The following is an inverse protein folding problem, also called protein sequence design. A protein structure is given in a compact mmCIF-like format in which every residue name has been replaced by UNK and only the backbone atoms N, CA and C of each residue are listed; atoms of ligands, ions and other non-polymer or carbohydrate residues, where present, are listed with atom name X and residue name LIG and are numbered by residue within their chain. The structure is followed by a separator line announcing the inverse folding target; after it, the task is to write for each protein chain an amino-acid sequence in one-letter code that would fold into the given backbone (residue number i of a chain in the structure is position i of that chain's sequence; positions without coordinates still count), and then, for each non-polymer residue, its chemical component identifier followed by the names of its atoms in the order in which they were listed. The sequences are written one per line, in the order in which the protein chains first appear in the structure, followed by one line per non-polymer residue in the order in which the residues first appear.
data_IF_725015053370
#
_entry.id   IF_725015053370
#
_cell.length_a   1.000
_cell.length_b   1.000
_cell.length_c   1.000
_cell.angle_alpha   90.00
_cell.angle_beta   90.00
_cell.angle_gamma   90.00
#
_symmetry.space_group_name_H-M   'P 1'
#
loop_
_entity.id
_entity.type
_entity.pdbx_description
1 polymer ?
#
# COMPACT_ATOMS: atom_id res chain seq x y z
N UNK A 1 41.47 -9.58 -0.82
CA UNK A 1 40.13 -9.22 -0.18
C UNK A 1 39.57 -9.80 -1.20
N UNK A 2 38.34 -11.02 -0.97
CA UNK A 2 37.12 -10.92 -2.18
C UNK A 2 36.58 -9.90 -2.04
N UNK A 3 36.38 -9.27 -3.56
CA UNK A 3 35.27 -8.46 -3.78
C UNK A 3 33.79 -9.17 -3.41
N UNK A 4 33.19 -8.51 -2.40
CA UNK A 4 31.91 -9.28 -1.91
C UNK A 4 31.06 -8.77 -3.28
N UNK A 5 30.24 -9.79 -4.09
CA UNK A 5 29.58 -9.15 -4.60
C UNK A 5 28.36 -8.28 -4.37
N UNK A 6 27.83 -6.66 -5.21
CA UNK A 6 27.01 -6.38 -4.37
C UNK A 6 25.55 -7.00 -4.35
N UNK A 7 24.80 -6.84 -3.80
CA UNK A 7 23.52 -7.18 -3.30
C UNK A 7 22.39 -7.29 -4.63
N UNK A 8 22.47 -7.67 -5.06
CA UNK A 8 21.37 -7.86 -6.09
C UNK A 8 19.13 -7.72 -5.80
N UNK A 9 19.47 -6.89 -6.52
CA UNK A 9 18.16 -5.72 -6.11
C UNK A 9 16.78 -6.07 -7.97
N UNK A 10 16.07 -5.89 -7.74
CA UNK A 10 15.12 -5.92 -8.57
C UNK A 10 14.69 -5.00 -8.66
N UNK A 11 14.93 -3.83 -9.56
CA UNK A 11 14.17 -2.91 -9.70
C UNK A 11 12.62 -2.66 -10.57
N UNK A 12 11.79 -2.95 -9.76
CA UNK A 12 10.19 -2.91 -10.65
C UNK A 12 9.29 -2.10 -10.86
N UNK A 13 9.27 -1.15 -12.09
CA UNK A 13 8.73 -0.03 -12.24
C UNK A 13 7.27 -0.45 -12.74
N UNK A 14 6.14 0.41 -12.15
CA UNK A 14 4.93 0.55 -12.68
C UNK A 14 4.51 1.84 -12.79
N UNK A 15 5.51 2.98 -12.75
CA UNK A 15 5.04 4.50 -13.12
C UNK A 15 4.92 5.03 -11.91
N UNK A 16 4.01 6.44 -12.03
CA UNK A 16 3.87 7.44 -11.15
C UNK A 16 4.73 8.91 -11.20
N UNK A 17 4.62 9.34 -10.37
CA UNK A 17 5.40 10.90 -10.87
C UNK A 17 6.78 10.86 -10.55
N UNK A 18 7.50 9.59 -9.99
CA UNK A 18 8.68 9.54 -9.87
C UNK A 18 9.20 8.94 -11.71
N UNK A 19 8.40 8.87 -12.56
CA UNK A 19 9.03 9.03 -13.84
C UNK A 19 8.19 9.44 -14.45
N UNK A 20 6.83 10.92 -14.39
CA UNK A 20 6.52 11.36 -15.18
C UNK A 20 7.27 12.58 -15.77
N UNK A 21 7.66 13.59 -16.97
CA UNK A 21 8.12 14.46 -17.13
C UNK A 21 7.66 15.65 -17.58
N UNK A 22 7.29 16.63 -16.44
CA UNK A 22 7.28 17.61 -17.27
C UNK A 22 7.45 18.45 -17.99
N UNK A 23 7.07 19.73 -19.12
CA UNK A 23 7.53 20.50 -19.69
C UNK A 23 8.44 21.46 -19.51
N UNK A 24 8.55 22.28 -18.08
CA UNK A 24 9.37 22.41 -17.73
C UNK A 24 9.95 22.14 -15.99
N UNK A 25 11.17 22.61 -15.56
CA UNK A 25 11.31 23.00 -14.43
C UNK A 25 10.77 23.32 -13.16
N UNK A 26 9.46 24.19 -13.51
CA UNK A 26 8.76 24.60 -12.49
C UNK A 26 7.32 23.72 -12.47
N UNK A 27 7.32 22.98 -13.38
CA UNK A 27 5.71 22.26 -13.78
C UNK A 27 5.47 20.65 -12.35
N UNK A 28 4.90 21.29 -11.16
CA UNK A 28 4.22 20.79 -10.38
C UNK A 28 3.47 19.98 -10.61
N UNK A 29 2.67 20.06 -11.52
CA UNK A 29 1.27 19.78 -11.52
C UNK A 29 0.44 19.08 -12.79
N UNK A 30 0.49 19.55 -13.83
CA UNK A 30 0.52 19.05 -14.56
C UNK A 30 1.79 18.41 -15.86
N UNK A 31 2.71 17.44 -15.18
CA UNK A 31 3.60 16.88 -15.62
C UNK A 31 3.21 15.43 -15.92
N UNK A 32 2.32 14.99 -15.74
CA UNK A 32 1.31 13.76 -16.39
C UNK A 32 0.76 14.01 -17.45
N UNK A 33 0.37 15.39 -17.94
CA UNK A 33 -0.73 15.75 -19.21
C UNK A 33 -0.32 15.32 -20.26
N UNK A 34 0.93 15.14 -20.91
CA UNK A 34 1.66 14.76 -22.22
C UNK A 34 1.69 13.41 -21.95
N UNK A 35 1.41 12.50 -20.97
CA UNK A 35 1.61 11.28 -21.09
C UNK A 35 3.36 11.05 -21.17
N UNK A 36 4.03 11.63 -20.89
CA UNK A 36 5.51 11.57 -20.99
C UNK A 36 6.49 10.54 -19.88
N UNK A 37 7.50 10.28 -19.89
CA UNK A 37 7.69 9.06 -18.59
C UNK A 37 9.02 8.78 -19.18
N UNK A 38 9.77 8.68 -18.24
CA UNK A 38 11.27 7.55 -18.18
C UNK A 38 10.77 6.08 -18.21
N UNK A 39 11.44 5.64 -18.71
CA UNK A 39 11.52 4.20 -18.50
C UNK A 39 12.39 4.09 -17.49
N UNK A 40 12.29 2.84 -16.76
CA UNK A 40 12.88 2.04 -15.73
C UNK A 40 14.30 2.36 -16.12
N UNK A 41 14.99 1.90 -16.97
CA UNK A 41 16.41 1.98 -17.74
C UNK A 41 16.94 3.30 -17.60
N UNK A 42 16.07 4.77 -18.04
CA UNK A 42 16.43 6.05 -18.11
C UNK A 42 16.38 6.66 -16.72
N UNK A 43 15.70 5.51 -15.98
CA UNK A 43 15.67 6.46 -14.40
C UNK A 43 16.80 5.82 -13.62
N UNK A 44 17.09 4.54 -13.83
CA UNK A 44 18.61 3.95 -13.69
C UNK A 44 19.83 4.59 -14.18
N UNK A 45 19.86 5.07 -15.83
CA UNK A 45 20.89 6.18 -16.41
C UNK A 45 20.98 7.27 -15.62
N UNK A 46 20.17 7.81 -14.81
CA UNK A 46 20.04 9.47 -14.47
C UNK A 46 20.69 8.92 -13.15
N UNK A 47 20.11 7.98 -12.34
CA UNK A 47 20.74 8.21 -11.04
C UNK A 47 21.88 6.92 -11.13
N UNK A 48 23.07 6.79 -11.69
CA UNK A 48 23.98 5.73 -11.48
C UNK A 48 24.82 5.09 -10.46
N UNK A 49 24.73 6.44 -9.11
CA UNK A 49 25.05 5.62 -8.17
C UNK A 49 24.33 4.95 -7.46
N UNK A 50 23.10 4.26 -7.60
CA UNK A 50 22.45 2.82 -7.24
C UNK A 50 23.55 1.82 -7.46
N UNK A 51 24.17 2.19 -7.85
CA UNK A 51 25.24 0.78 -8.70
C UNK A 51 26.25 0.63 -8.06
N UNK A 52 26.31 1.39 -7.51
CA UNK A 52 27.32 1.65 -5.90
C UNK A 52 26.96 0.81 -4.86
N UNK A 53 25.66 0.71 -4.62
CA UNK A 53 24.79 0.08 -3.55
C UNK A 53 24.36 -1.36 -4.26
N UNK A 54 24.37 -1.54 -5.03
CA UNK A 54 23.85 -2.93 -5.11
C UNK A 54 24.04 -3.20 -7.16
N UNK A 55 23.72 -4.58 -7.53
CA UNK A 55 23.79 -5.14 -8.87
C UNK A 55 22.30 -5.06 -9.08
N UNK A 56 21.65 -4.02 -9.78
CA UNK A 56 20.36 -3.53 -9.86
C UNK A 56 19.71 -4.14 -11.38
N UNK A 57 18.80 -5.15 -11.28
CA UNK A 57 17.59 -5.59 -12.34
C UNK A 57 16.81 -5.25 -12.76
N UNK A 58 16.82 -3.61 -13.57
CA UNK A 58 15.57 -3.34 -13.80
C UNK A 58 14.49 -3.88 -14.79
N UNK A 59 12.80 -4.02 -14.66
CA UNK A 59 12.16 -4.45 -15.24
C UNK A 59 11.03 -3.40 -14.93
N UNK A 60 10.27 -2.94 -16.18
CA UNK A 60 9.38 -2.18 -16.52
C UNK A 60 8.19 -3.42 -16.25
N UNK A 61 7.49 -3.22 -15.46
CA UNK A 61 6.31 -3.76 -15.16
C UNK A 61 5.07 -3.03 -15.59
N UNK A 62 4.61 -2.28 -15.50
CA UNK A 62 3.57 -1.35 -15.81
C UNK A 62 4.50 0.47 -16.07
N UNK A 63 3.59 1.18 -16.27
CA UNK A 63 3.94 2.34 -16.55
C UNK A 63 2.57 3.25 -16.68
N UNK A 64 1.98 3.31 -15.55
CA UNK A 64 0.84 4.28 -15.23
C UNK A 64 0.81 5.16 -14.41
N UNK A 65 -0.17 6.30 -14.42
CA UNK A 65 -0.85 6.94 -13.41
C UNK A 65 -1.23 5.98 -12.05
N UNK A 66 -0.68 6.27 -10.68
CA UNK A 66 -1.59 5.14 -9.74
C UNK A 66 -2.58 5.51 -9.59
N UNK A 67 -3.62 6.40 -9.82
CA UNK A 67 -5.20 6.55 -9.73
C UNK A 67 -5.43 5.82 -10.77
N UNK A 68 -4.88 5.12 -12.22
CA UNK A 68 -4.87 4.45 -13.14
C UNK A 68 -4.76 2.58 -12.60
N UNK A 69 -4.57 2.20 -10.93
CA UNK A 69 -3.89 1.01 -10.36
C UNK A 69 -5.62 0.33 -9.54
N UNK A 70 -5.60 -0.99 -10.15
CA UNK A 70 -6.54 -1.86 -10.37
C UNK A 70 -6.23 -2.88 -9.34
N UNK A 71 -7.06 -3.58 -8.78
CA UNK A 71 -7.17 -5.10 -7.87
C UNK A 71 -6.62 -6.30 -9.19
N UNK A 72 -6.80 -6.06 -10.09
CA UNK A 72 -6.17 -6.95 -11.28
C UNK A 72 -4.50 -6.18 -11.34
N UNK A 73 -3.82 -5.25 -11.63
CA UNK A 73 -2.52 -4.54 -11.37
C UNK A 73 -1.77 -5.29 -9.94
N UNK A 74 -2.83 -5.53 -9.28
CA UNK A 74 -2.21 -5.58 -7.67
C UNK A 74 -1.49 -7.12 -7.78
N UNK A 75 -2.73 -8.38 -8.27
CA UNK A 75 -2.80 -9.15 -8.19
C UNK A 75 -1.01 -9.70 -9.47
N UNK A 76 -0.83 -9.29 -10.40
CA UNK A 76 0.04 -9.34 -11.46
C UNK A 76 1.30 -8.74 -10.57
N UNK A 77 0.93 -7.90 -9.99
CA UNK A 77 2.60 -7.40 -9.37
C UNK A 77 2.94 -8.27 -7.98
N UNK A 78 1.97 -8.43 -7.40
CA UNK A 78 2.25 -9.79 -6.39
C UNK A 78 2.92 -11.21 -6.85
N UNK A 79 2.15 -11.55 -7.56
CA UNK A 79 2.82 -12.67 -8.86
C UNK A 79 3.92 -12.50 -9.10
N UNK A 80 4.64 -11.28 -9.78
CA UNK A 80 5.92 -11.14 -10.23
C UNK A 80 6.64 -10.91 -9.52
N UNK A 81 6.29 -10.69 -8.28
CA UNK A 81 7.38 -10.64 -6.89
C UNK A 81 7.77 -11.81 -6.33
N UNK A 82 6.79 -12.70 -6.19
CA UNK A 82 7.34 -13.83 -5.35
C UNK A 82 7.70 -14.59 -6.48
N UNK A 83 7.24 -14.43 -7.73
CA UNK A 83 8.09 -15.18 -8.96
C UNK A 83 9.71 -14.98 -9.50
N UNK A 84 10.05 -13.88 -9.02
CA UNK A 84 11.14 -13.32 -8.93
C UNK A 84 12.01 -13.88 -7.63
N UNK A 85 11.67 -14.39 -6.73
CA UNK A 85 12.15 -14.90 -5.24
C UNK A 85 12.09 -16.59 -5.41
N UNK A 86 11.48 -16.70 -6.39
CA UNK A 86 11.15 -18.09 -6.42
C UNK A 86 12.19 -18.74 -8.20
N UNK A 87 12.53 -17.54 -8.94
CA UNK A 87 13.14 -17.98 -9.52
C UNK A 87 14.87 -17.50 -9.27
N UNK A 88 14.73 -16.73 -8.62
CA UNK A 88 16.08 -16.14 -8.07
C UNK A 88 16.50 -16.05 -6.70
N UNK A 89 17.18 -16.81 -5.99
CA UNK A 89 16.88 -17.67 -4.76
C UNK A 89 17.88 -16.81 -3.74
N UNK A 90 19.04 -16.15 -5.03
CA UNK A 90 20.32 -15.26 -4.50
C UNK A 90 19.88 -13.32 -4.49
N UNK A 91 18.59 -13.27 -4.59
CA UNK A 91 18.09 -12.01 -4.94
C UNK A 91 17.92 -11.64 -3.14
N UNK A 92 18.77 -10.19 -3.18
CA UNK A 92 18.73 -9.67 -1.48
C UNK A 92 17.47 -9.18 -1.39
N UNK A 93 16.67 -8.37 -2.66
CA UNK A 93 15.26 -7.81 -2.39
C UNK A 93 14.56 -7.15 -3.52
N UNK A 94 13.90 -6.49 -3.71
CA UNK A 94 12.90 -6.38 -4.45
C UNK A 94 12.69 -4.22 -4.26
N UNK A 95 12.60 -3.87 -4.93
CA UNK A 95 12.58 -2.36 -5.48
C UNK A 95 11.30 -1.76 -6.07
N UNK A 96 10.08 -1.09 -5.71
CA UNK A 96 9.29 -1.04 -6.73
C UNK A 96 9.22 0.66 -6.71
N UNK A 97 8.78 0.98 -7.95
CA UNK A 97 8.93 2.48 -8.40
C UNK A 97 7.30 2.75 -8.68
N UNK A 98 6.50 3.53 -7.74
CA UNK A 98 4.90 3.55 -7.81
C UNK A 98 4.84 4.91 -8.00
N UNK A 99 3.21 5.37 -8.15
CA UNK A 99 2.75 7.10 -8.12
C UNK A 99 2.11 7.07 -6.52
N UNK A 100 2.53 8.00 -5.99
CA UNK A 100 1.87 8.26 -4.81
C UNK A 100 0.29 8.39 -4.59
N UNK A 101 -0.36 8.14 -4.88
CA UNK A 101 -1.67 8.47 -5.15
C UNK A 101 -2.53 7.49 -4.21
N UNK A 102 -1.96 6.19 -4.61
CA UNK A 102 -2.21 4.99 -3.98
C UNK A 102 -1.41 3.74 -3.69
N UNK A 103 -0.29 4.45 -3.38
CA UNK A 103 0.80 3.61 -2.81
C UNK A 103 0.82 2.96 -1.81
N UNK A 104 -0.23 3.39 -0.46
CA UNK A 104 -0.41 3.14 0.86
C UNK A 104 -1.20 1.77 0.57
N UNK A 105 -2.13 2.07 -0.51
CA UNK A 105 -2.66 0.11 -0.79
C UNK A 105 -2.01 -0.78 -1.88
N UNK A 106 -1.54 -0.57 -2.38
CA UNK A 106 -0.14 -1.23 -2.84
C UNK A 106 0.50 -1.85 -1.99
N UNK A 107 1.30 -1.42 -1.19
CA UNK A 107 2.30 -1.48 -0.56
C UNK A 107 1.61 -2.57 0.78
N UNK A 108 0.34 -1.85 1.05
CA UNK A 108 0.05 -3.26 2.11
C UNK A 108 -1.08 -3.97 1.07
N UNK A 109 -1.36 -4.10 -0.02
CA UNK A 109 -1.50 -5.29 -0.52
C UNK A 109 -0.50 -6.39 -0.60
N UNK A 110 0.40 -5.75 -1.31
CA UNK A 110 1.93 -6.82 -0.88
C UNK A 110 2.30 -7.17 0.02
N UNK A 111 1.80 -6.70 1.28
CA UNK A 111 2.46 -6.88 2.51
C UNK A 111 1.28 -8.02 3.03
N UNK A 112 0.90 -8.79 2.51
CA UNK A 112 -0.21 -9.69 2.60
C UNK A 112 -0.11 -10.36 1.78
N UNK A 113 0.12 -10.56 0.63
CA UNK A 113 0.28 -11.46 -0.64
C UNK A 113 1.48 -11.74 -1.05
N UNK A 114 2.68 -11.28 -0.44
CA UNK A 114 4.30 -11.37 -0.66
C UNK A 114 4.69 -12.61 -0.09
N UNK A 115 4.80 -13.83 -0.33
CA UNK A 115 5.38 -14.80 0.11
C UNK A 115 7.14 -15.10 0.83
N UNK A 116 7.35 -13.92 1.33
CA UNK A 116 9.09 -14.10 1.71
C UNK A 116 9.21 -13.04 2.49
N UNK A 117 10.41 -13.51 3.06
CA UNK A 117 10.72 -12.55 4.75
C UNK A 117 11.65 -11.44 3.85
N UNK A 118 12.61 -11.56 2.82
CA UNK A 118 13.35 -10.81 1.87
C UNK A 118 12.58 -9.44 1.57
N UNK A 119 13.40 -7.81 1.69
CA UNK A 119 12.76 -6.81 1.57
C UNK A 119 11.89 -6.56 0.32
N UNK A 120 11.15 -6.13 0.76
CA UNK A 120 10.35 -5.76 -0.80
C UNK A 120 9.73 -4.42 -0.29
N UNK A 121 10.10 -3.03 -0.99
CA UNK A 121 10.36 -1.71 -0.42
C UNK A 121 9.84 -1.08 -1.69
N UNK A 122 8.39 0.02 -1.49
CA UNK A 122 7.75 0.58 -2.29
C UNK A 122 8.32 2.37 -2.18
N UNK A 123 8.50 2.75 -3.66
CA UNK A 123 8.45 4.20 -3.18
C UNK A 123 7.88 5.12 -4.52
N UNK A 124 7.89 6.27 -3.88
CA UNK A 124 7.48 7.20 -5.39
C UNK A 124 8.12 8.50 -4.79
N UNK A 125 7.48 9.45 -5.56
CA UNK A 125 7.88 10.85 -5.54
C UNK A 125 6.95 11.94 -5.60
N UNK A 126 7.03 12.79 -4.57
CA UNK A 126 6.18 13.89 -5.03
C UNK A 126 5.68 15.24 -6.05
N UNK A 127 7.71 15.64 -6.35
CA UNK A 127 7.95 16.10 -7.59
C UNK A 127 8.27 14.98 -8.52
N UNK A 128 7.99 15.18 -9.85
CA UNK A 128 8.64 14.47 -11.43
C UNK A 128 10.35 14.70 -11.27
N UNK A 129 11.12 13.95 -11.91
CA UNK A 129 12.53 14.25 -12.20
C UNK A 129 12.97 15.17 -12.91
N UNK A 130 11.96 15.68 -13.36
CA UNK A 130 11.97 17.57 -14.06
C UNK A 130 12.35 18.40 -13.40
N UNK A 131 11.38 18.20 -12.04
CA UNK A 131 10.95 19.33 -11.43
C UNK A 131 12.33 19.90 -10.46
N UNK A 132 12.50 21.06 -10.29
CA UNK A 132 13.36 21.77 -9.35
C UNK A 132 13.13 21.31 -8.22
N UNK A 133 14.17 20.70 -7.42
CA UNK A 133 14.50 20.02 -6.13
C UNK A 133 13.84 19.18 -5.78
N UNK A 134 13.43 17.97 -7.30
CA UNK A 134 12.91 16.57 -7.22
C UNK A 134 13.56 15.75 -6.11
N UNK A 135 12.37 14.55 -5.49
CA UNK A 135 12.75 13.77 -4.34
C UNK A 135 12.83 12.53 -5.20
N UNK A 136 12.99 12.32 -6.43
CA UNK A 136 12.51 11.47 -7.14
C UNK A 136 13.65 10.44 -7.21
N UNK A 137 15.18 11.43 -7.22
CA UNK A 137 16.45 10.53 -7.31
C UNK A 137 16.80 9.67 -5.94
N UNK A 138 16.83 10.40 -5.06
CA UNK A 138 16.95 10.56 -3.48
C UNK A 138 15.98 9.15 -2.97
N UNK A 139 14.71 9.34 -3.64
CA UNK A 139 13.86 7.79 -3.17
C UNK A 139 14.03 7.24 -3.60
N UNK A 140 14.39 6.99 -5.45
CA UNK A 140 15.23 5.83 -5.99
C UNK A 140 16.27 5.07 -4.51
N UNK A 141 17.06 5.69 -4.54
CA UNK A 141 18.17 5.23 -4.05
C UNK A 141 18.07 4.62 -2.62
N UNK A 142 17.42 5.41 -1.99
CA UNK A 142 16.80 4.61 -0.81
C UNK A 142 16.16 3.82 -0.70
N UNK A 143 14.93 3.42 -1.97
CA UNK A 143 14.41 2.35 -2.04
C UNK A 143 15.34 1.07 -2.49
N UNK A 144 16.31 1.46 -3.28
CA UNK A 144 16.96 0.49 -3.85
C UNK A 144 17.96 -0.06 -2.01
N UNK A 145 18.28 1.03 -1.39
CA UNK A 145 19.05 1.16 0.11
C UNK A 145 18.64 0.01 0.52
N UNK A 146 17.46 0.31 0.84
CA UNK A 146 16.65 -0.52 1.91
C UNK A 146 16.47 -1.74 1.61
N UNK A 147 16.00 -2.17 0.42
CA UNK A 147 15.86 -3.23 -0.80
C UNK A 147 17.25 -4.00 -0.25
N UNK A 148 18.26 -3.52 -0.59
CA UNK A 148 19.55 -3.98 -0.68
C UNK A 148 20.47 -4.31 0.87
N UNK A 149 19.85 -3.61 1.99
CA UNK A 149 19.96 -3.91 3.48
C UNK A 149 19.78 -5.05 3.68
N UNK A 150 20.39 -6.13 4.34
CA UNK A 150 19.76 -7.20 5.27
C UNK A 150 19.17 -6.89 6.58
N UNK A 151 19.28 -6.29 7.42
CA UNK A 151 18.72 -5.84 8.09
C UNK A 151 17.19 -5.24 8.60
N UNK A 152 16.16 -5.15 6.71
CA UNK A 152 15.19 -4.60 6.13
C UNK A 152 14.53 -5.96 6.23
N UNK A 153 15.35 -7.05 6.46
CA UNK A 153 14.40 -8.66 5.87
C UNK A 153 13.52 -9.15 7.46
N UNK A 154 12.38 -9.49 7.41
CA UNK A 154 11.71 -9.88 7.65
C UNK A 154 10.23 -8.50 8.57
N UNK A 155 10.58 -7.46 8.25
CA UNK A 155 10.36 -6.06 8.38
C UNK A 155 8.52 -5.59 7.89
N UNK A 156 7.92 -6.94 6.88
CA UNK A 156 6.93 -6.83 5.97
C UNK A 156 7.21 -6.41 4.51
N UNK A 157 6.32 -5.57 3.41
CA UNK A 157 6.34 -4.66 2.81
C UNK A 157 6.81 -3.42 3.56
N UNK A 158 8.14 -2.85 3.07
CA UNK A 158 8.26 -1.45 3.34
C UNK A 158 7.93 -0.16 2.69
N UNK A 159 7.85 0.92 2.77
CA UNK A 159 7.99 2.03 2.09
C UNK A 159 8.81 3.06 2.55
N UNK A 160 9.57 3.70 1.22
CA UNK A 160 10.82 4.84 2.02
C UNK A 160 10.36 6.00 1.13
N UNK A 161 9.83 7.40 1.73
CA UNK A 161 10.11 8.33 1.04
C UNK A 161 10.42 9.65 2.04
N UNK A 162 11.10 10.37 1.25
CA UNK A 162 11.78 11.73 2.51
C UNK A 162 12.88 10.86 2.99
N UNK A 163 13.11 10.37 3.00
CA UNK A 163 14.39 9.07 3.77
C UNK A 163 13.41 8.61 4.79
N UNK A 164 12.35 8.46 5.47
CA UNK A 164 11.69 7.80 6.50
C UNK A 164 11.23 6.27 5.89
N UNK A 165 11.72 5.51 6.39
CA UNK A 165 11.71 3.53 6.11
C UNK A 165 10.33 3.49 7.08
N UNK A 166 8.94 2.91 6.50
CA UNK A 166 7.79 3.05 6.97
C UNK A 166 7.01 1.45 6.93
N UNK A 167 6.60 1.13 7.13
CA UNK A 167 5.40 -0.09 7.64
C UNK A 167 4.13 0.18 6.83
N UNK A 168 4.07 -0.46 5.26
CA UNK A 168 2.81 -0.80 4.28
C UNK A 168 1.57 -0.77 4.85
N UNK A 169 1.61 -1.33 6.40
CA UNK A 169 0.15 -1.47 7.31
C UNK A 169 -0.11 -0.17 7.32
N UNK A 170 1.05 0.69 8.67
CA UNK A 170 0.56 2.11 8.69
C UNK A 170 0.39 3.28 8.41
N UNK A 171 1.51 3.30 7.41
CA UNK A 171 2.04 4.33 6.45
C UNK A 171 0.62 5.09 5.61
N UNK A 172 0.42 6.17 5.60
CA UNK A 172 -0.60 6.74 5.21
C UNK A 172 -0.25 8.06 4.35
N UNK A 173 -0.87 8.67 3.33
CA UNK A 173 -0.64 9.65 2.49
C UNK A 173 -1.69 11.03 3.30
N UNK A 174 -1.03 11.88 3.60
CA UNK A 174 -1.83 13.05 4.64
C UNK A 174 -2.14 14.20 3.94
N UNK A 175 -0.99 14.49 2.62
CA UNK A 175 -1.17 15.78 2.25
C UNK A 175 -0.74 15.61 0.89
N UNK A 176 -1.34 16.33 0.20
CA UNK A 176 -2.03 16.49 -1.59
C UNK A 176 -0.75 16.97 -2.41
N UNK A 177 0.66 17.76 -1.27
CA UNK A 177 2.00 18.38 -2.12
C UNK A 177 2.90 18.41 -1.29
N UNK A 178 3.11 18.20 -0.16
CA UNK A 178 4.40 18.35 0.84
C UNK A 178 5.22 17.04 0.15
N UNK A 179 6.36 16.79 0.75
CA UNK A 179 7.50 15.96 0.29
C UNK A 179 7.24 15.11 1.54
N UNK A 180 7.13 15.50 2.51
CA UNK A 180 7.01 14.41 3.84
C UNK A 180 5.39 13.93 4.11
N UNK A 181 4.46 13.76 2.96
CA UNK A 181 3.07 13.88 3.00
C UNK A 181 2.84 12.10 3.40
N UNK A 182 3.94 11.11 3.47
CA UNK A 182 3.63 9.84 3.77
C UNK A 182 3.91 9.73 5.23
N UNK A 183 3.21 9.66 6.20
CA UNK A 183 3.09 9.54 7.51
C UNK A 183 2.19 8.03 8.18
N UNK A 184 2.83 7.80 9.47
CA UNK A 184 2.14 6.71 10.50
C UNK A 184 2.12 7.49 11.56
N UNK A 185 0.71 7.63 11.39
CA UNK A 185 0.17 8.86 12.57
C UNK A 185 0.10 7.78 13.87
N UNK A 186 -0.61 6.48 14.09
CA UNK A 186 -0.40 6.04 14.78
C UNK A 186 0.57 5.51 15.87
N UNK A 187 1.86 5.33 14.90
CA UNK A 187 2.73 4.31 15.37
C UNK A 187 4.50 4.81 14.85
N UNK A 188 4.56 6.04 14.13
CA UNK A 188 5.58 6.32 13.67
C UNK A 188 6.08 5.54 12.78
N UNK A 189 7.57 6.06 12.13
CA UNK A 189 8.45 5.34 10.99
C UNK A 189 9.07 4.30 11.87
N UNK A 190 9.71 3.39 11.34
CA UNK A 190 10.15 2.19 11.19
C UNK A 190 11.94 2.57 11.78
N UNK A 191 11.78 3.64 10.48
CA UNK A 191 13.50 3.96 10.75
C UNK A 191 13.89 4.78 9.39
N UNK A 192 14.81 4.95 9.19
CA UNK A 192 15.58 6.14 8.29
C UNK A 192 16.67 5.95 7.24
N UNK A 193 16.62 6.10 5.95
CA UNK A 193 17.69 5.79 5.07
C UNK A 193 18.47 6.94 4.91
N UNK A 194 19.31 7.64 5.70
CA UNK A 194 20.13 9.27 5.85
C UNK A 194 21.12 8.89 4.99
N UNK A 195 21.42 10.51 5.43
CA UNK A 195 23.28 11.22 4.39
C UNK A 195 24.26 9.84 5.13
N UNK A 196 24.34 9.53 6.30
CA UNK A 196 25.59 9.01 6.57
C UNK A 196 25.21 7.54 5.63
N UNK A 197 24.35 7.29 4.37
CA UNK A 197 23.92 6.31 3.31
C UNK A 197 23.70 4.90 4.50
N UNK A 198 23.35 4.94 5.42
CA UNK A 198 22.95 3.88 6.35
C UNK A 198 21.24 3.64 6.66
N UNK A 199 20.67 2.61 6.76
CA UNK A 199 19.64 2.18 6.67
C UNK A 199 19.31 1.62 8.36
N UNK A 200 19.08 2.34 9.31
CA UNK A 200 18.96 2.27 10.69
C UNK A 200 17.31 1.86 11.12
N UNK A 201 16.74 1.29 11.91
CA UNK A 201 15.31 0.85 12.73
C UNK A 201 15.29 1.21 13.86
N UNK A 202 14.54 1.70 14.20
CA UNK A 202 13.90 1.59 16.01
C UNK A 202 12.93 0.97 16.37
N UNK A 203 12.18 0.62 14.83
CA UNK A 203 10.89 -0.16 15.15
C UNK A 203 10.66 -1.23 14.48
N UNK A 204 9.76 -2.41 14.68
CA UNK A 204 9.53 -3.87 13.98
C UNK A 204 7.51 -3.60 14.12
N UNK A 205 7.18 -3.71 12.87
CA UNK A 205 5.64 -3.79 12.82
C UNK A 205 5.71 -5.20 13.43
N UNK A 206 4.31 -5.39 14.91
CA UNK A 206 3.99 -6.56 15.52
C UNK A 206 2.85 -6.97 14.96
N UNK A 207 1.79 -6.71 13.89
CA UNK A 207 1.14 -7.42 12.75
C UNK A 207 1.44 -8.33 11.76
N UNK A 208 0.71 -9.36 11.76
CA UNK A 208 1.08 -10.40 11.03
C UNK A 208 0.93 -10.09 9.38
N UNK A 209 2.07 -10.36 8.66
CA UNK A 209 2.77 -10.46 7.61
C UNK A 209 3.29 -11.17 6.10
N UNK A 210 3.58 -10.79 5.37
CA UNK A 210 4.38 -11.54 4.35
C UNK A 210 3.97 -12.77 4.46
N UNK A 211 5.28 -13.89 4.95
CA UNK A 211 5.41 -15.15 5.60
C UNK A 211 4.21 -15.39 6.32
N UNK A 212 4.01 -14.85 7.38
CA UNK A 212 2.82 -15.04 8.39
C UNK A 212 1.37 -14.41 8.24
N UNK A 213 1.40 -13.77 6.62
CA UNK A 213 -0.03 -14.02 5.94
C UNK A 213 -0.83 -14.91 5.35
N UNK A 214 -1.78 -15.21 5.92
CA UNK A 214 -2.34 -16.50 5.02
C UNK A 214 -2.92 -16.46 3.77
N UNK A 215 -3.24 -15.32 3.04
CA UNK A 215 -3.68 -15.18 2.26
C UNK A 215 -2.53 -15.35 0.62
N UNK A 216 -3.04 -16.53 0.02
CA UNK A 216 -2.13 -16.69 -0.94
C UNK A 216 -3.03 -16.54 -2.37
N UNK A 217 -2.69 -15.61 -3.18
CA UNK A 217 -3.12 -15.06 -4.64
C UNK A 217 -2.12 -15.76 -6.00
N UNK A 218 -1.63 -16.99 -5.62
CA UNK A 218 -1.18 -17.37 -6.60
C UNK A 218 -2.35 -18.08 -7.82
N UNK A 219 -3.26 -18.51 -7.28
CA UNK A 219 -4.49 -18.95 -7.96
C UNK A 219 -5.50 -18.28 -7.90
N UNK A 220 -5.57 -17.05 -8.07
CA UNK A 220 -6.92 -15.53 -7.66
C UNK A 220 -6.65 -14.85 -9.22
N UNK A 221 -7.66 -15.01 -9.88
CA UNK A 221 -7.44 -14.81 -11.05
C UNK A 221 -8.05 -13.02 -10.85
N UNK A 222 -9.43 -12.95 -9.72
CA UNK A 222 -10.13 -11.67 -9.84
C UNK A 222 -10.08 -11.21 -8.01
N UNK A 223 -9.95 -10.34 -7.98
CA UNK A 223 -10.33 -10.17 -6.49
C UNK A 223 -12.14 -9.62 -6.20
N UNK A 224 -12.87 -10.59 -5.09
CA UNK A 224 -14.01 -10.18 -4.40
C UNK A 224 -14.12 -8.41 -4.64
N UNK A 225 -15.15 -7.29 -4.85
CA UNK A 225 -15.92 -6.25 -5.62
C UNK A 225 -15.92 -5.44 -4.26
N UNK A 226 -15.11 -5.32 -3.22
CA UNK A 226 -15.69 -4.17 -2.27
C UNK A 226 -15.28 -2.79 -2.30
N UNK A 227 -16.26 -1.92 -1.96
CA UNK A 227 -16.87 -0.62 -2.17
C UNK A 227 -16.72 -0.04 -0.45
N UNK A 228 -16.37 1.46 -0.42
CA UNK A 228 -16.84 2.08 0.81
C UNK A 228 -17.27 3.01 0.60
N UNK A 229 -18.46 3.43 1.73
CA UNK A 229 -19.49 4.19 1.91
C UNK A 229 -18.88 5.21 2.99
N UNK A 230 -18.92 6.48 2.34
CA UNK A 230 -18.60 7.30 3.33
C UNK A 230 -19.55 8.09 4.52
N UNK A 231 -19.16 7.99 5.44
CA UNK A 231 -19.94 8.84 6.58
C UNK A 231 -19.79 10.47 6.39
N UNK A 232 -20.64 11.41 6.61
CA UNK A 232 -20.58 12.88 6.36
C UNK A 232 -21.82 13.03 7.30
N UNK A 233 -22.03 14.28 7.41
CA UNK A 233 -23.42 15.11 8.14
C UNK A 233 -24.49 14.78 7.23
N UNK A 234 -25.40 14.59 7.87
CA UNK A 234 -26.54 14.22 6.91
C UNK A 234 -26.30 12.80 5.73
N UNK A 235 -25.34 12.06 5.47
CA UNK A 235 -25.17 11.12 5.45
C UNK A 235 -26.60 9.85 5.52
N UNK A 236 -26.72 9.32 4.86
CA UNK A 236 -28.06 8.25 5.01
C UNK A 236 -27.98 6.54 4.30
N UNK A 237 -28.87 6.45 3.84
CA UNK A 237 -28.74 4.81 3.38
C UNK A 237 -28.41 4.74 1.97
N UNK A 238 -28.38 5.70 1.01
CA UNK A 238 -28.66 6.27 -0.31
C UNK A 238 -27.92 4.89 -1.33
N UNK A 239 -26.28 5.13 -0.57
CA UNK A 239 -25.14 4.96 -1.29
C UNK A 239 -24.83 3.53 -0.52
N UNK A 240 -25.40 3.16 0.76
CA UNK A 240 -25.24 1.60 0.47
C UNK A 240 -26.13 0.88 0.52
N UNK A 241 -27.32 1.07 -0.13
CA UNK A 241 -28.19 0.61 -0.71
C UNK A 241 -28.01 0.57 -2.42
N UNK A 242 -27.63 1.52 -3.21
CA UNK A 242 -26.76 1.38 -4.39
C UNK A 242 -25.78 0.89 -4.47
N UNK A 243 -24.87 0.06 -3.28
CA UNK A 243 -23.41 -0.65 -3.37
C UNK A 243 -24.11 -1.67 -3.62
N UNK A 244 -24.67 -2.10 -2.56
CA UNK A 244 -25.34 -3.43 -2.33
C UNK A 244 -26.66 -3.93 -3.60
N UNK A 245 -27.24 -3.19 -4.36
CA UNK A 245 -28.31 -3.56 -5.34
C UNK A 245 -27.19 -3.55 -6.10
N UNK A 246 -25.66 -3.33 -6.01
CA UNK A 246 -24.65 -3.50 -7.60
C UNK A 246 -24.06 -4.77 -7.41
N UNK A 247 -24.47 -5.44 -6.44
CA UNK A 247 -24.06 -7.06 -6.12
C UNK A 247 -22.27 -6.93 -5.63
N UNK A 248 -22.44 -5.94 -4.67
CA UNK A 248 -20.55 -6.09 -4.34
C UNK A 248 -20.78 -6.81 -3.39
N UNK A 249 -19.50 -7.74 -3.03
CA UNK A 249 -18.96 -8.77 -2.40
C UNK A 249 -19.08 -8.36 -0.88
N UNK A 250 -18.86 -7.26 -0.52
CA UNK A 250 -18.44 -6.68 0.65
C UNK A 250 -18.18 -5.22 0.50
N UNK A 251 -18.70 -4.54 2.06
CA UNK A 251 -18.83 -3.25 1.99
C UNK A 251 -18.29 -2.77 3.31
N UNK A 252 -17.30 -1.50 3.28
CA UNK A 252 -16.39 -1.21 4.33
C UNK A 252 -16.97 0.49 4.27
N UNK A 253 -18.06 0.89 5.55
CA UNK A 253 -18.02 1.97 6.08
C UNK A 253 -16.78 2.92 6.85
N UNK A 254 -17.46 4.01 6.02
CA UNK A 254 -15.66 5.19 6.53
C UNK A 254 -17.04 6.09 7.34
N UNK A 255 -17.06 5.75 8.46
CA UNK A 255 -18.15 6.21 9.54
C UNK A 255 -17.53 7.63 10.68
N UNK A 256 -18.12 7.68 11.06
CA UNK A 256 -17.93 9.30 11.83
C UNK A 256 -17.37 8.96 13.28
N UNK A 257 -15.92 9.52 14.08
CA UNK A 257 -15.51 9.20 15.56
C UNK A 257 -14.65 8.21 15.35
N UNK A 258 -15.54 6.92 16.24
CA UNK A 258 -15.66 5.74 16.35
C UNK A 258 -16.18 4.66 15.78
N UNK A 259 -16.69 4.95 14.32
CA UNK A 259 -16.92 4.31 13.70
C UNK A 259 -18.68 4.15 13.02
N UNK A 260 -19.32 4.84 14.53
CA UNK A 260 -20.44 5.48 14.13
C UNK A 260 -20.98 6.13 13.26
N UNK A 261 -22.12 6.27 12.71
CA UNK A 261 -23.12 7.29 11.95
C UNK A 261 -24.48 7.60 12.26
N UNK A 262 -24.98 8.57 11.10
CA UNK A 262 -26.90 8.77 11.71
C UNK A 262 -27.08 7.87 11.80
N UNK A 263 -27.91 7.83 12.70
CA UNK A 263 -29.13 6.76 12.63
C UNK A 263 -30.05 6.21 10.78
N UNK A 264 -30.25 6.76 10.10
CA UNK A 264 -30.47 6.33 8.89
C UNK A 264 -29.55 5.14 7.97
N UNK A 265 -28.17 5.91 8.32
CA UNK A 265 -26.96 5.38 7.54
C UNK A 265 -26.99 3.88 8.26
N UNK A 266 -26.89 3.84 9.50
CA UNK A 266 -26.43 2.35 10.70
C UNK A 266 -27.51 1.83 10.15
N UNK A 267 -28.73 2.16 9.82
CA UNK A 267 -30.16 1.55 9.83
C UNK A 267 -29.61 0.96 8.30
N UNK A 268 -29.49 1.39 7.43
CA UNK A 268 -29.07 0.76 6.17
C UNK A 268 -28.10 0.10 5.97
N UNK A 269 -26.76 -0.13 7.19
CA UNK A 269 -25.60 -0.76 7.04
C UNK A 269 -25.88 -1.98 7.42
N UNK A 270 -27.06 -1.72 8.70
CA UNK A 270 -28.14 -3.33 9.09
C UNK A 270 -28.69 -4.23 8.08
N UNK A 271 -29.12 -2.72 7.50
CA UNK A 271 -30.41 -3.87 6.31
C UNK A 271 -29.57 -4.89 4.94
N UNK A 272 -28.36 -4.50 5.00
CA UNK A 272 -27.40 -5.54 4.09
C UNK A 272 -26.78 -5.84 4.69
N UNK A 273 -26.40 -6.19 6.14
CA UNK A 273 -25.52 -6.98 6.68
C UNK A 273 -26.48 -8.03 7.24
N UNK A 274 -27.56 -7.63 7.57
CA UNK A 274 -29.07 -8.80 7.77
C UNK A 274 -29.31 -9.68 6.70
N UNK A 275 -29.02 -8.95 5.48
CA UNK A 275 -29.07 -9.35 4.01
C UNK A 275 -28.01 -10.69 3.33
N UNK A 276 -26.63 -11.00 4.57
CA UNK A 276 -25.33 -11.37 4.60
C UNK A 276 -24.22 -10.91 3.99
N UNK A 277 -24.53 -9.28 3.55
CA UNK A 277 -23.22 -8.68 2.54
C UNK A 277 -22.45 -8.15 4.35
N UNK A 278 -21.12 -9.15 4.19
CA UNK A 278 -20.26 -8.70 5.08
C UNK A 278 -19.53 -6.92 5.43
N UNK A 279 -20.43 -6.47 6.52
CA UNK A 279 -19.96 -5.21 6.58
C UNK A 279 -18.63 -4.65 7.32
N UNK A 280 -17.72 -4.31 7.39
CA UNK A 280 -16.52 -3.80 8.02
C UNK A 280 -16.83 -2.40 8.67
N UNK A 281 -16.78 -1.87 9.72
CA UNK A 281 -16.80 -0.71 10.26
C UNK A 281 -15.49 0.09 10.37
N UNK A 282 -15.06 0.90 9.47
CA UNK A 282 -13.46 1.82 9.52
C UNK A 282 -14.02 3.09 10.09
N UNK A 283 -13.54 3.86 10.27
CA UNK A 283 -13.32 5.42 10.77
C UNK A 283 -12.67 6.65 9.40
N UNK A 284 -13.06 7.75 9.46
CA UNK A 284 -12.64 8.67 8.27
C UNK A 284 -11.82 9.37 9.02
N UNK A 285 -11.42 9.42 10.38
CA UNK A 285 -10.63 9.87 11.05
C UNK A 285 -9.06 10.10 10.59
N UNK A 286 -8.95 9.32 10.03
CA UNK A 286 -7.35 8.78 9.29
C UNK A 286 -6.75 7.98 11.07
N UNK A 287 -7.19 8.05 11.99
CA UNK A 287 -6.23 7.80 13.35
C UNK A 287 -7.29 6.87 13.95
N UNK A 288 -6.44 5.85 15.35
CA UNK A 288 -6.92 5.31 16.15
C UNK A 288 -8.01 4.37 15.87
N UNK A 289 -8.45 3.49 16.84
CA UNK A 289 -9.02 2.09 16.70
C UNK A 289 -10.51 2.02 16.93
N UNK A 290 -11.25 1.52 15.90
CA UNK A 290 -13.08 0.86 15.82
C UNK A 290 -12.64 -0.32 16.47
N UNK A 291 -13.37 -0.35 17.48
CA UNK A 291 -13.50 -1.36 19.19
C UNK A 291 -14.63 -2.28 18.69
N UNK A 292 -14.20 -2.97 18.59
CA UNK A 292 -15.53 -4.21 18.97
C UNK A 292 -16.38 -3.40 20.15
N UNK A 293 -18.04 -3.38 19.87
CA UNK A 293 -18.88 -2.68 21.06
C UNK A 293 -19.99 -3.72 20.36
N UNK A 294 -20.91 -3.76 22.50
CA UNK A 294 -21.98 -4.55 22.17
C UNK A 294 -22.96 -4.17 20.80
N UNK A 295 -23.01 -2.68 20.34
CA UNK A 295 -23.90 -2.01 19.30
C UNK A 295 -23.14 -3.02 18.15
N UNK A 296 -22.19 -3.23 18.05
CA UNK A 296 -21.40 -3.43 16.66
C UNK A 296 -21.55 -4.91 16.86
N UNK A 297 -21.52 -5.62 17.83
CA UNK A 297 -21.49 -6.85 17.59
C UNK A 297 -22.51 -7.32 17.29
N UNK A 298 -23.55 -6.98 18.55
CA UNK A 298 -25.02 -7.81 18.70
C UNK A 298 -25.99 -7.09 16.64
N UNK A 299 -25.25 -6.05 16.05
CA UNK A 299 -25.83 -6.22 14.66
C UNK A 299 -24.66 -6.81 13.80
N UNK A 300 -23.93 -8.02 14.29
CA UNK A 300 -23.34 -8.56 13.39
C UNK A 300 -22.46 -7.65 12.29
N UNK A 301 -21.71 -6.45 12.70
CA UNK A 301 -20.77 -5.63 11.97
C UNK A 301 -19.57 -6.22 12.33
N UNK A 302 -18.15 -6.16 11.59
CA UNK A 302 -17.19 -6.48 11.71
C UNK A 302 -16.22 -4.73 11.82
N UNK A 303 -15.24 -5.03 12.96
CA UNK A 303 -14.63 -3.79 13.30
C UNK A 303 -12.97 -3.69 12.47
N UNK A 304 -12.90 -2.76 11.94
CA UNK A 304 -11.34 -2.15 11.06
C UNK A 304 -10.29 -2.23 11.98
N UNK A 305 -10.02 -2.90 13.25
CA UNK A 305 -9.24 -2.02 14.52
C UNK A 305 -8.76 -0.71 13.94
N UNK A 306 -7.49 -0.28 13.83
CA UNK A 306 -6.97 0.79 13.38
C UNK A 306 -6.43 1.34 11.58
N UNK A 307 -7.33 0.05 10.71
CA UNK A 307 -7.08 0.41 9.67
C UNK A 307 -7.82 1.78 8.92
N UNK A 308 -7.62 2.32 7.79
CA UNK A 308 -8.26 3.21 7.17
C UNK A 308 -9.13 2.37 6.31
N UNK A 309 -10.42 3.35 5.47
CA UNK A 309 -11.32 2.36 5.33
C UNK A 309 -10.43 2.44 3.59
N UNK A 310 -9.77 2.41 3.20
CA UNK A 310 -8.64 1.68 1.88
C UNK A 310 -7.97 0.65 2.90
N UNK A 311 -7.60 0.85 3.74
CA UNK A 311 -6.69 -0.75 3.70
C UNK A 311 -7.50 -2.12 4.15
N UNK A 312 -8.71 -1.41 5.12
CA UNK A 312 -9.95 -2.48 5.47
C UNK A 312 -10.67 -2.66 4.36
N UNK A 313 -10.51 -1.95 3.17
CA UNK A 313 -10.94 -2.45 2.06
C UNK A 313 -10.37 -3.96 1.07
N UNK A 314 -9.01 -3.11 1.26
CA UNK A 314 -7.74 -4.17 1.08
C UNK A 314 -8.23 -5.71 1.98
N UNK A 315 -7.51 -5.49 2.96
CA UNK A 315 -8.07 -6.39 3.90
C UNK A 315 -9.55 -7.75 3.89
N UNK A 316 -10.35 -6.47 3.21
CA UNK A 316 -11.87 -7.16 2.87
C UNK A 316 -11.89 -8.07 1.61
N UNK A 317 -11.15 -7.41 0.84
CA UNK A 317 -10.88 -8.36 -0.25
C UNK A 317 -10.09 -9.46 -0.43
N UNK A 318 -9.23 -9.61 0.65
CA UNK A 318 -8.40 -10.82 0.80
C UNK A 318 -8.81 -11.72 1.59
N UNK A 319 -9.75 -11.67 2.88
CA UNK A 319 -10.44 -12.22 3.60
C UNK A 319 -11.41 -13.23 2.69
N UNK A 320 -12.13 -12.44 1.74
CA UNK A 320 -13.35 -13.10 0.70
C UNK A 320 -12.54 -14.11 0.05
N UNK A 321 -11.35 -14.10 -0.44
CA UNK A 321 -11.00 -15.17 -1.00
C UNK A 321 -10.60 -16.69 -0.02
N UNK A 322 -10.76 -16.33 1.26
CA UNK A 322 -11.15 -17.22 1.92
C UNK A 322 -11.93 -17.72 2.35
N UNK A 323 -12.97 -16.68 3.04
CA UNK A 323 -14.38 -17.28 3.56
C UNK A 323 -15.19 -16.28 3.80
N UNK A 324 -16.15 -16.42 3.66
CA UNK A 324 -17.39 -15.78 4.12
C UNK A 324 -17.94 -15.40 5.29
N UNK A 325 -17.26 -16.64 6.72
CA UNK A 325 -17.53 -16.29 8.22
C UNK A 325 -17.44 -14.78 8.64
N UNK A 326 -18.20 -14.07 9.22
CA UNK A 326 -18.01 -13.09 9.81
C UNK A 326 -16.88 -12.91 11.06
N UNK A 327 -16.79 -13.88 12.04
CA UNK A 327 -15.99 -14.19 12.61
C UNK A 327 -14.96 -14.40 12.54
N UNK A 328 -14.38 -15.36 11.21
CA UNK A 328 -12.88 -15.05 11.07
C UNK A 328 -12.27 -14.01 10.35
N UNK A 329 -13.53 -13.54 9.49
CA UNK A 329 -13.30 -11.91 9.09
C UNK A 329 -12.88 -11.07 10.04
N UNK A 330 -13.39 -11.16 10.97
CA UNK A 330 -12.96 -10.26 11.98
C UNK A 330 -11.46 -10.43 12.81
N UNK A 331 -11.41 -12.08 12.90
CA UNK A 331 -10.23 -12.42 12.99
C UNK A 331 -8.59 -11.77 12.31
N UNK A 332 -9.60 -11.97 11.07
CA UNK A 332 -8.21 -11.28 9.91
C UNK A 332 -7.96 -9.94 10.55
N UNK A 333 -8.98 -9.21 10.62
CA UNK A 333 -9.37 -7.50 10.97
C UNK A 333 -7.89 -7.53 11.88
N UNK A 334 -8.33 -8.93 13.18
CA UNK A 334 -7.79 -8.32 14.26
C UNK A 334 -6.15 -8.79 14.25
N UNK A 335 -5.83 -9.41 12.90
CA UNK A 335 -4.75 -9.83 13.38
C UNK A 335 -3.20 -9.07 12.06
N UNK A 336 -4.42 -8.86 11.04
CA UNK A 336 -3.46 -8.20 9.98
C UNK A 336 -3.18 -6.42 9.71
#
# INVERSE_FOLDING_TARGET
MTSKSKPRVYLVATGGSISFIGRTRTDYTNYSYDGKHLTIEEMVERVPEVHDIADVRAEQFLNLGSTDVTPAHWLGLAKRINRIFDDDQDAAGVAVTHGTATLEETAYFLNLTVKTSKPVVVTGAMRPPTGMGTDSDVNLMDCIRVAAAPQSAGRGVLTVLNNQVQAARDVTKTNSYRLETFQAPDFGFLGYADSDEQVVYYRRPERAHTVDSEFDVSSVEQLPRVDIAPAYAGADGLVIRALANAGVDGLVAAGLGSGSSAPPYMAALKEVSDGGLPVVIATHTGTGRVVQTRRFTEDGYIVADNLTPKKARILLMLALTVTKDPAEIQRMMLTY
#
